data_IF_942688467371
#
_entry.id   IF_942688467371
#
_cell.length_a   1.000
_cell.length_b   1.000
_cell.length_c   1.000
_cell.angle_alpha   90.00
_cell.angle_beta   90.00
_cell.angle_gamma   90.00
#
_symmetry.space_group_name_H-M   'P 1'
#
loop_
_entity.id
_entity.type
_entity.pdbx_description
1 polymer ?
#
# COMPACT_ATOMS: atom_id res chain seq x y z
N UNK A 1 -1.20 18.20 0.87
CA UNK A 1 -2.29 18.84 2.34
C UNK A 1 -2.14 17.36 2.85
N UNK A 2 -2.22 17.03 4.24
CA UNK A 2 -2.27 16.05 5.23
C UNK A 2 -4.26 15.74 5.04
N UNK A 3 -5.01 16.64 4.57
CA UNK A 3 -5.96 16.43 4.63
C UNK A 3 -6.83 16.05 3.17
N UNK A 4 -6.02 16.40 2.04
CA UNK A 4 -5.95 15.41 1.00
C UNK A 4 -6.22 14.08 0.23
N UNK A 5 -6.18 13.22 1.53
CA UNK A 5 -6.51 11.82 1.33
C UNK A 5 -4.70 10.91 1.30
N UNK A 6 -3.66 12.17 1.73
CA UNK A 6 -2.46 11.62 1.99
C UNK A 6 -2.55 10.61 3.17
N UNK A 7 -1.47 9.40 3.21
CA UNK A 7 -1.76 8.40 4.03
C UNK A 7 -0.45 8.63 4.00
N UNK A 8 -0.07 9.00 5.52
CA UNK A 8 1.39 8.97 6.42
C UNK A 8 1.30 7.15 6.29
N UNK A 9 2.48 6.52 5.85
CA UNK A 9 3.10 5.09 6.60
C UNK A 9 4.70 5.59 7.78
N UNK A 10 4.23 4.89 8.48
CA UNK A 10 5.82 4.37 9.96
C UNK A 10 5.92 3.13 9.61
N UNK A 11 7.42 2.82 9.66
CA UNK A 11 7.81 1.45 9.97
C UNK A 11 8.44 1.20 10.92
N UNK A 12 8.55 -0.27 11.60
CA UNK A 12 9.26 0.27 12.97
C UNK A 12 10.20 -0.88 12.12
N UNK A 13 11.72 -0.53 12.89
CA UNK A 13 12.99 -0.97 12.43
C UNK A 13 12.99 -2.42 12.33
N UNK A 14 11.85 -3.02 13.38
CA UNK A 14 11.97 -4.54 13.15
C UNK A 14 11.18 -5.69 11.74
N UNK A 15 11.02 -3.99 10.93
CA UNK A 15 9.80 -4.44 9.98
C UNK A 15 8.92 -5.14 10.37
N UNK A 16 8.31 -5.62 11.10
CA UNK A 16 7.24 -6.44 11.39
C UNK A 16 5.83 -5.57 11.83
N UNK A 17 6.30 -4.32 12.16
CA UNK A 17 4.91 -2.94 12.33
C UNK A 17 4.90 -2.29 11.33
N UNK A 18 3.56 -1.68 10.92
CA UNK A 18 3.17 -0.40 10.47
C UNK A 18 2.38 0.72 11.71
N UNK A 19 2.59 1.87 11.11
CA UNK A 19 1.65 3.11 11.43
C UNK A 19 1.03 4.28 9.83
N UNK A 20 -0.72 3.68 10.12
CA UNK A 20 -1.09 4.18 8.88
C UNK A 20 -1.46 5.62 9.84
N UNK A 21 -1.15 7.05 9.43
CA UNK A 21 -1.84 8.02 9.90
C UNK A 21 -2.61 8.81 9.30
N UNK A 22 -4.48 9.23 8.65
CA UNK A 22 -4.77 9.48 7.70
C UNK A 22 -5.93 10.29 7.81
N UNK A 23 -6.40 11.50 7.03
CA UNK A 23 -7.45 11.80 7.19
C UNK A 23 -8.86 11.49 6.59
N UNK A 24 -9.65 10.89 7.14
CA UNK A 24 -10.80 10.17 6.65
C UNK A 24 -12.34 11.18 5.89
N UNK A 25 -12.02 12.36 6.19
CA UNK A 25 -12.91 13.48 5.56
C UNK A 25 -13.39 13.64 6.84
N UNK A 26 -13.89 13.38 8.45
CA UNK A 26 -14.29 13.58 9.60
C UNK A 26 -13.21 13.70 10.59
N UNK A 27 -12.07 12.95 10.46
CA UNK A 27 -11.30 13.17 11.90
C UNK A 27 -10.04 12.39 11.07
N UNK A 28 -8.79 12.51 12.30
CA UNK A 28 -7.57 11.78 11.98
C UNK A 28 -7.88 10.28 12.72
N UNK A 29 -7.32 9.35 11.31
CA UNK A 29 -7.82 7.87 11.53
C UNK A 29 -6.08 7.47 12.06
N UNK A 30 -6.00 6.63 13.05
CA UNK A 30 -4.51 6.26 13.30
C UNK A 30 -4.69 4.71 12.91
N UNK A 31 -4.32 3.64 11.98
CA UNK A 31 -4.66 2.44 12.03
C UNK A 31 -2.68 1.86 12.04
N UNK A 32 -2.66 0.70 13.53
CA UNK A 32 -1.54 0.03 13.81
C UNK A 32 -1.58 -1.37 13.24
N UNK A 33 -0.78 -1.59 12.69
CA UNK A 33 -0.74 -3.40 12.68
C UNK A 33 0.72 -3.54 12.61
N UNK A 34 0.53 -5.07 13.06
CA UNK A 34 1.36 -5.98 13.82
C UNK A 34 1.50 -7.32 12.79
N UNK A 35 2.38 -7.75 12.38
CA UNK A 35 2.41 -8.82 11.32
C UNK A 35 2.89 -10.18 12.27
N UNK A 36 2.24 -11.04 12.71
CA UNK A 36 2.34 -12.56 13.49
C UNK A 36 3.83 -12.92 13.47
N UNK A 37 4.00 -13.58 11.78
CA UNK A 37 5.02 -13.79 11.15
C UNK A 37 5.04 -13.38 9.99
N UNK A 38 6.57 -13.04 9.63
CA UNK A 38 7.24 -12.18 8.56
C UNK A 38 7.29 -11.02 8.67
N UNK A 39 7.67 -10.11 7.85
CA UNK A 39 8.00 -8.68 7.64
C UNK A 39 7.26 -8.26 6.55
N UNK A 40 7.18 -6.83 6.51
CA UNK A 40 6.62 -5.64 6.06
C UNK A 40 7.48 -5.39 4.88
N UNK A 41 7.74 -5.98 3.61
CA UNK A 41 8.12 -5.46 2.31
C UNK A 41 8.27 -4.13 2.00
N UNK A 42 9.19 -3.42 2.64
CA UNK A 42 9.35 -1.62 2.06
C UNK A 42 9.82 -1.24 1.04
N UNK A 43 9.21 -0.71 0.23
CA UNK A 43 10.02 -0.24 -0.70
C UNK A 43 11.57 1.05 -0.58
N UNK A 44 12.37 0.93 -1.25
CA UNK A 44 13.58 2.14 -1.42
C UNK A 44 12.45 3.51 -1.27
N UNK A 45 12.02 3.91 -0.51
CA UNK A 45 11.10 5.58 -0.55
C UNK A 45 12.26 6.57 -1.60
N UNK A 46 11.99 6.49 -2.81
CA UNK A 46 11.93 7.90 -3.73
C UNK A 46 11.69 8.85 -4.04
N UNK A 47 12.50 10.16 -3.65
CA UNK A 47 11.89 11.36 -3.15
C UNK A 47 10.82 11.85 -2.08
N UNK A 48 11.02 11.07 -1.05
CA UNK A 48 10.31 10.88 0.02
C UNK A 48 9.25 10.78 -0.16
N UNK A 49 8.21 9.97 -1.21
CA UNK A 49 7.06 9.26 -1.18
C UNK A 49 7.08 7.88 -1.58
N UNK A 50 5.64 7.30 -1.65
CA UNK A 50 5.49 5.65 -2.22
C UNK A 50 4.14 6.06 -3.07
N UNK A 51 4.36 5.65 -4.41
CA UNK A 51 3.08 5.35 -5.09
C UNK A 51 2.50 3.89 -5.24
N UNK A 52 1.56 3.76 -4.72
CA UNK A 52 0.80 2.54 -4.75
C UNK A 52 -0.58 2.48 -5.51
N UNK A 53 -1.04 1.37 -6.20
CA UNK A 53 -2.47 1.50 -6.65
C UNK A 53 -3.02 0.60 -5.24
N UNK A 54 -4.24 0.59 -5.34
CA UNK A 54 -5.07 0.13 -4.78
C UNK A 54 -4.85 -1.83 -3.71
N UNK A 55 -4.52 -2.18 -5.03
CA UNK A 55 -4.32 -3.89 -4.89
C UNK A 55 -2.80 -3.55 -3.71
N UNK A 56 -1.82 -2.79 -4.66
CA UNK A 56 -0.32 -2.76 -4.02
C UNK A 56 -0.73 -2.55 -2.65
N UNK A 57 -1.11 -1.55 -2.20
CA UNK A 57 -1.38 -0.87 -0.74
C UNK A 57 -2.33 -1.92 0.20
N UNK A 58 -3.05 -3.15 -0.57
CA UNK A 58 -3.76 -3.89 0.14
C UNK A 58 -2.99 -5.10 0.16
N UNK A 59 -2.20 -5.41 -0.43
CA UNK A 59 -0.98 -6.54 -0.19
C UNK A 59 0.01 -6.46 0.11
N UNK A 60 0.36 -4.72 0.56
CA UNK A 60 1.39 -4.30 1.86
C UNK A 60 0.95 -4.67 2.74
N UNK A 61 -0.18 -3.91 2.98
CA UNK A 61 -1.24 -4.26 4.42
C UNK A 61 -1.51 -5.43 4.69
N UNK A 62 -1.27 -6.72 4.43
CA UNK A 62 -1.59 -7.78 4.87
C UNK A 62 -0.20 -8.69 4.44
N UNK A 63 0.99 -7.84 4.54
CA UNK A 63 2.41 -8.29 4.61
C UNK A 63 2.69 -8.95 3.53
N UNK A 64 2.28 -9.27 2.26
CA UNK A 64 2.49 -9.96 0.99
C UNK A 64 3.77 -8.78 0.46
N UNK A 65 4.49 -9.33 -0.61
CA UNK A 65 5.32 -8.98 -1.80
C UNK A 65 4.24 -8.18 -2.96
N UNK A 66 4.47 -6.60 -2.27
CA UNK A 66 3.22 -5.83 -3.17
C UNK A 66 3.92 -5.98 -4.91
N UNK A 67 5.56 -5.78 -4.33
CA UNK A 67 6.44 -5.27 -5.85
C UNK A 67 5.79 -6.13 -6.72
N UNK A 68 5.37 -7.66 -6.51
CA UNK A 68 4.80 -8.45 -7.86
C UNK A 68 3.07 -8.40 -7.38
N UNK A 69 2.31 -7.62 -7.22
CA UNK A 69 1.58 -7.03 -7.16
C UNK A 69 1.00 -6.22 -8.75
N UNK A 70 0.80 -6.50 -9.29
CA UNK A 70 1.00 -5.91 -10.62
C UNK A 70 -1.05 -5.36 -10.89
N UNK A 71 -1.50 -4.58 -11.30
CA UNK A 71 -2.80 -3.75 -11.90
C UNK A 71 -3.04 -5.13 -13.16
N UNK A 72 -3.83 -5.88 -13.13
CA UNK A 72 -4.50 -6.02 -14.16
C UNK A 72 -4.25 -5.14 -15.35
N UNK A 73 -3.56 -5.60 -16.24
CA UNK A 73 -3.65 -4.57 -17.43
C UNK A 73 -4.94 -4.67 -18.09
N UNK A 74 -5.47 -3.83 -18.96
CA UNK A 74 -7.05 -4.05 -19.52
C UNK A 74 -6.73 -5.36 -20.39
N UNK A 75 -7.82 -6.41 -20.60
CA UNK A 75 -7.48 -7.58 -20.76
C UNK A 75 -7.88 -7.05 -22.51
N UNK A 76 -7.08 -6.98 -23.18
CA UNK A 76 -7.56 -6.68 -24.47
C UNK A 76 -8.45 -7.86 -24.63
N UNK A 77 -9.79 -7.51 -25.26
CA UNK A 77 -10.62 -8.14 -25.29
C UNK A 77 -10.59 -8.96 -26.81
N UNK A 78 -10.77 -10.47 -26.70
CA UNK A 78 -10.02 -11.29 -27.55
C UNK A 78 -10.84 -11.02 -29.09
N UNK A 79 -10.48 -10.37 -29.52
CA UNK A 79 -11.15 -10.65 -31.08
C UNK A 79 -10.66 -11.33 -31.67
N UNK A 80 -12.39 -12.07 -32.55
CA UNK A 80 -13.09 -13.08 -32.96
C UNK A 80 -12.26 -13.03 -34.15
N UNK A 81 -11.91 -14.21 -34.29
CA UNK A 81 -11.01 -14.72 -35.96
C UNK A 81 -12.31 -14.83 -36.97
N UNK A 82 -12.06 -13.71 -37.69
CA UNK A 82 -13.27 -13.87 -38.89
C UNK A 82 -12.68 -14.81 -39.45
#
# INVERSE_FOLDING_TARGET
DPFSGTIYVFRARRTDRIKLVFWDGSGVCLVSKRLEDGEFHWPRVQDGAMRLSAAQFSALFEGLDWKRVHAPTEARVPQTAG
#
